data_IF_826106166877
#
_entry.id   IF_826106166877
#
_cell.length_a   1.000
_cell.length_b   1.000
_cell.length_c   1.000
_cell.angle_alpha   90.00
_cell.angle_beta   90.00
_cell.angle_gamma   90.00
#
_symmetry.space_group_name_H-M   'P 1'
#
loop_
_entity.id
_entity.type
_entity.pdbx_description
1 polymer ?
#
# COMPACT_ATOMS: atom_id res chain seq x y z
N UNK A 1 -26.38 6.05 -2.65
CA UNK A 1 -25.60 6.18 -4.40
C UNK A 1 -25.03 6.60 -4.57
N UNK A 2 -24.17 8.24 -3.32
CA UNK A 2 -22.98 8.64 -3.54
C UNK A 2 -21.45 7.87 -2.77
N UNK A 3 -22.16 6.78 -1.73
CA UNK A 3 -20.97 6.54 -1.36
C UNK A 3 -20.65 5.46 -2.06
N UNK A 4 -20.84 4.85 -2.92
CA UNK A 4 -19.84 3.41 -4.16
C UNK A 4 -19.12 4.44 -4.88
N UNK A 5 -19.66 5.13 -5.33
CA UNK A 5 -18.71 6.17 -6.22
C UNK A 5 -17.41 6.29 -5.90
N UNK A 6 -17.26 6.58 -4.31
CA UNK A 6 -16.06 7.36 -4.17
C UNK A 6 -15.10 6.17 -3.85
N UNK A 7 -15.77 4.38 -3.65
CA UNK A 7 -14.66 3.72 -3.25
C UNK A 7 -13.39 3.58 -4.23
N UNK A 8 -13.53 3.70 -5.48
CA UNK A 8 -12.50 3.71 -6.72
C UNK A 8 -11.79 5.05 -6.41
N UNK A 9 -11.72 5.90 -6.43
CA UNK A 9 -11.00 7.59 -6.24
C UNK A 9 -10.24 7.17 -5.22
N UNK A 10 -10.65 6.65 -3.92
CA UNK A 10 -9.97 6.45 -3.00
C UNK A 10 -9.25 5.53 -2.74
N UNK A 11 -9.37 3.63 -3.28
CA UNK A 11 -8.64 3.29 -3.28
C UNK A 11 -7.64 3.50 -4.66
N UNK A 12 -7.83 4.38 -5.35
CA UNK A 12 -6.82 4.62 -6.15
C UNK A 12 -5.54 5.54 -5.56
N UNK A 13 -6.10 6.45 -4.99
CA UNK A 13 -5.12 7.43 -4.03
C UNK A 13 -4.22 6.28 -2.75
N UNK A 14 -5.17 5.02 -2.26
CA UNK A 14 -4.07 4.35 -1.65
C UNK A 14 -2.89 3.18 -2.76
N UNK A 15 -3.71 2.90 -4.03
CA UNK A 15 -2.94 2.13 -4.92
C UNK A 15 -1.56 3.45 -5.38
N UNK A 16 -2.15 4.76 -5.96
CA UNK A 16 -0.68 5.50 -6.18
C UNK A 16 0.27 5.54 -5.38
N UNK A 17 -0.27 5.74 -3.83
CA UNK A 17 0.88 5.79 -2.54
C UNK A 17 1.82 4.84 -2.47
N UNK A 18 1.08 3.33 -2.93
CA UNK A 18 2.34 2.18 -2.99
C UNK A 18 2.81 1.74 -4.05
N UNK A 19 2.60 2.27 -5.57
CA UNK A 19 3.11 2.49 -6.95
C UNK A 19 3.89 3.32 -6.77
N UNK A 20 4.10 4.04 -5.77
CA UNK A 20 4.73 5.57 -5.81
C UNK A 20 6.78 4.76 -5.41
N UNK A 21 6.07 4.08 -4.32
CA UNK A 21 6.83 3.76 -2.85
C UNK A 21 7.74 2.15 -3.98
N UNK A 22 6.64 1.59 -5.20
CA UNK A 22 7.64 0.50 -5.49
C UNK A 22 8.23 1.24 -6.91
N UNK A 23 8.15 2.05 -7.64
CA UNK A 23 8.88 2.52 -8.65
C UNK A 23 9.90 4.37 -8.30
N UNK A 24 10.07 4.67 -7.61
CA UNK A 24 10.35 5.63 -6.73
C UNK A 24 11.28 5.36 -5.79
N UNK A 25 10.77 5.01 -4.53
CA UNK A 25 11.31 4.69 -3.19
C UNK A 25 12.04 3.54 -3.41
N UNK A 26 11.56 2.61 -3.96
CA UNK A 26 11.84 0.49 -3.39
C UNK A 26 13.82 0.90 -4.51
N UNK A 27 13.94 1.48 -5.89
CA UNK A 27 14.86 1.45 -6.19
C UNK A 27 16.06 2.53 -5.76
N UNK A 28 15.36 3.35 -4.96
CA UNK A 28 16.43 4.34 -3.98
C UNK A 28 16.66 3.60 -2.92
N UNK A 29 16.10 3.14 -2.47
CA UNK A 29 16.63 2.10 -0.75
C UNK A 29 17.77 1.11 -1.40
N UNK A 30 17.25 0.16 -2.54
CA UNK A 30 18.23 -0.49 -3.02
C UNK A 30 19.39 -0.29 -3.57
N UNK A 31 19.48 0.48 -4.37
CA UNK A 31 20.71 1.16 -4.61
C UNK A 31 21.57 2.10 -3.49
N UNK A 32 20.69 2.63 -2.22
CA UNK A 32 21.32 3.03 -1.62
C UNK A 32 21.14 2.60 -0.02
N UNK A 33 21.09 1.29 0.44
CA UNK A 33 20.84 1.26 1.43
C UNK A 33 21.50 1.63 2.93
N UNK A 34 20.58 3.07 2.85
CA UNK A 34 20.96 4.23 4.08
C UNK A 34 20.34 3.47 5.67
N UNK A 35 21.19 2.97 7.04
CA UNK A 35 20.28 2.71 7.94
C UNK A 35 19.70 3.93 8.92
N UNK A 36 18.61 4.22 9.39
CA UNK A 36 18.22 5.40 9.76
C UNK A 36 17.44 6.83 9.27
N UNK A 37 18.12 6.30 7.96
CA UNK A 37 17.49 7.11 6.66
C UNK A 37 16.24 7.77 6.40
N UNK A 38 15.31 6.56 7.38
CA UNK A 38 14.04 6.97 7.21
C UNK A 38 13.24 7.84 8.11
N UNK A 39 12.88 9.34 7.57
CA UNK A 39 12.37 9.85 9.31
C UNK A 39 10.90 9.09 9.70
N UNK A 40 10.15 9.25 10.82
CA UNK A 40 9.40 8.58 11.76
C UNK A 40 7.81 8.46 10.48
N UNK A 41 7.23 7.29 10.74
CA UNK A 41 6.11 6.89 9.91
C UNK A 41 4.80 8.33 9.27
N UNK A 42 4.85 8.98 10.41
CA UNK A 42 3.75 10.07 10.13
C UNK A 42 4.40 11.22 10.55
N UNK A 43 5.90 11.66 9.95
CA UNK A 43 6.45 12.87 9.95
C UNK A 43 6.34 13.66 8.69
N UNK A 44 6.51 14.78 8.69
CA UNK A 44 5.99 15.54 7.49
C UNK A 44 7.39 14.87 6.78
N UNK A 45 7.19 14.44 5.18
CA UNK A 45 8.28 13.86 4.53
C UNK A 45 7.98 12.89 3.96
N UNK A 46 7.28 11.66 4.67
CA UNK A 46 7.17 10.41 4.86
C UNK A 46 6.02 10.32 3.53
N UNK A 47 6.72 9.50 2.56
CA UNK A 47 5.15 9.56 1.95
C UNK A 47 3.40 9.00 2.09
N UNK A 48 4.10 7.74 3.45
CA UNK A 48 2.90 7.33 4.07
C UNK A 48 2.01 8.65 4.84
N UNK A 49 2.83 9.47 4.96
CA UNK A 49 1.84 10.50 5.92
C UNK A 49 0.64 10.86 4.52
N UNK A 50 0.77 11.31 3.56
CA UNK A 50 -0.60 11.50 2.72
C UNK A 50 -0.89 10.80 1.76
N UNK A 51 -0.69 9.31 2.06
CA UNK A 51 -1.61 8.27 1.25
C UNK A 51 -2.32 7.20 2.26
N UNK A 52 -1.89 6.95 3.38
CA UNK A 52 -2.27 6.22 4.61
C UNK A 52 -3.59 6.35 4.82
N UNK A 53 -4.53 7.53 4.96
CA UNK A 53 -5.97 7.81 5.22
C UNK A 53 -6.57 7.16 4.44
N UNK A 54 -6.09 7.25 3.25
CA UNK A 54 -6.72 7.14 2.21
C UNK A 54 -7.12 5.09 1.91
N UNK A 55 -6.31 4.49 2.34
CA UNK A 55 -6.35 3.07 2.51
C UNK A 55 -7.71 2.65 3.22
N UNK A 56 -7.37 2.36 4.48
CA UNK A 56 -8.59 1.99 5.90
C UNK A 56 -10.33 2.83 5.17
N UNK A 57 -10.23 4.44 4.78
CA UNK A 57 -11.38 4.62 4.12
C UNK A 57 -11.70 4.01 3.11
N UNK A 58 -10.94 3.66 2.33
CA UNK A 58 -11.74 2.82 0.96
C UNK A 58 -12.13 1.40 1.10
N UNK A 59 -10.97 0.93 1.95
CA UNK A 59 -11.87 -0.37 2.30
C UNK A 59 -12.99 -0.46 3.12
N UNK A 60 -12.73 0.78 4.13
CA UNK A 60 -14.64 0.23 5.06
C UNK A 60 -15.75 0.92 3.76
N UNK A 61 -15.50 1.56 3.22
CA UNK A 61 -15.97 2.25 2.05
C UNK A 61 -16.37 1.09 1.26
N UNK A 62 -15.54 0.41 0.55
CA UNK A 62 -15.77 -0.92 -0.25
C UNK A 62 -16.71 -1.76 0.81
N UNK A 63 -15.94 -2.19 1.57
CA UNK A 63 -17.30 -3.02 2.57
C UNK A 63 -19.02 -2.91 2.87
N UNK A 64 -19.26 -1.07 3.22
CA UNK A 64 -20.25 -0.27 3.66
C UNK A 64 -21.30 -0.55 2.41
N UNK A 65 -20.28 -0.56 1.14
CA UNK A 65 -20.98 -0.47 -0.37
C UNK A 65 -21.37 -1.79 -0.81
N UNK A 66 -20.76 -2.79 -0.19
CA UNK A 66 -20.81 -4.52 -0.89
C UNK A 66 -20.63 -4.91 -2.17
N UNK A 67 -19.24 -4.11 -1.97
CA UNK A 67 -18.50 -4.58 -3.37
C UNK A 67 -18.57 -6.00 -3.37
N UNK A 68 -17.85 -6.94 -4.97
CA UNK A 68 -17.96 -7.96 -5.19
C UNK A 68 -17.11 -8.57 -3.93
N UNK A 69 -17.64 -10.11 -3.59
CA UNK A 69 -16.04 -10.69 -2.42
C UNK A 69 -15.41 -10.86 -2.80
N UNK A 70 -15.11 -11.40 -4.11
CA UNK A 70 -13.68 -11.24 -5.10
C UNK A 70 -12.72 -10.20 -4.69
N UNK A 71 -13.29 -9.15 -5.02
CA UNK A 71 -12.71 -7.72 -4.64
C UNK A 71 -12.28 -7.06 -3.41
N UNK A 72 -13.33 -7.64 -2.24
CA UNK A 72 -12.64 -7.78 -0.58
C UNK A 72 -11.56 -8.85 -0.29
N UNK A 73 -11.89 -9.91 -1.08
CA UNK A 73 -11.12 -10.87 -0.60
C UNK A 73 -9.17 -10.13 -0.90
N UNK A 74 -9.32 -9.50 -2.61
CA UNK A 74 -8.34 -8.50 -2.71
C UNK A 74 -7.76 -7.78 -1.94
N UNK A 75 -8.20 -6.66 -1.44
CA UNK A 75 -8.22 -6.13 -0.23
C UNK A 75 -8.22 -6.35 1.45
N UNK A 76 -8.67 -7.19 1.68
CA UNK A 76 -8.05 -8.30 2.91
C UNK A 76 -6.54 -8.43 2.20
N UNK A 77 -6.30 -9.45 1.25
CA UNK A 77 -4.60 -9.18 1.12
C UNK A 77 -3.68 -8.53 1.05
N UNK A 78 -4.27 -7.29 0.54
CA UNK A 78 -3.59 -6.04 0.46
C UNK A 78 -3.52 -5.33 1.98
N UNK A 79 -4.43 -5.32 2.51
CA UNK A 79 -4.35 -5.11 4.02
C UNK A 79 -3.89 -5.58 4.83
N UNK A 80 -3.87 -6.90 4.59
CA UNK A 80 -2.99 -7.95 5.75
C UNK A 80 -1.55 -7.58 5.05
N UNK A 81 -0.82 -8.04 4.12
CA UNK A 81 0.80 -7.37 3.70
C UNK A 81 0.94 -6.34 4.09
N UNK A 82 0.15 -5.04 3.75
CA UNK A 82 0.78 -3.69 4.54
C UNK A 82 1.22 -3.29 6.35
N UNK A 83 0.04 -4.06 6.73
CA UNK A 83 0.20 -4.67 7.86
C UNK A 83 1.55 -4.83 8.38
N UNK A 84 1.50 -6.27 7.36
CA UNK A 84 3.20 -6.58 8.08
C UNK A 84 3.86 -6.20 7.81
N UNK A 85 4.36 -5.90 6.44
CA UNK A 85 5.46 -4.80 5.89
C UNK A 85 5.39 -3.95 7.09
N UNK A 86 4.27 -2.69 7.41
CA UNK A 86 4.66 -1.91 8.37
C UNK A 86 5.49 -1.94 9.79
N UNK A 87 4.75 -3.65 10.15
CA UNK A 87 5.09 -3.61 11.06
C UNK A 87 6.28 -4.55 11.75
N UNK A 88 6.70 -5.55 10.63
CA UNK A 88 8.23 -6.10 10.72
C UNK A 88 8.85 -5.58 10.30
N UNK A 89 8.55 -5.17 9.01
CA UNK A 89 9.54 -4.50 7.95
C UNK A 89 10.68 -3.05 8.01
N UNK A 90 9.19 -2.22 7.95
CA UNK A 90 9.32 -0.20 8.14
C UNK A 90 10.56 -0.56 9.47
N UNK A 91 10.74 -0.81 10.44
CA UNK A 91 11.32 -0.37 11.64
C UNK A 91 12.89 -0.90 11.38
N UNK A 92 13.12 -1.75 10.39
CA UNK A 92 14.65 -1.96 9.79
C UNK A 92 15.08 -0.55 9.51
N UNK A 93 14.48 0.17 8.86
CA UNK A 93 14.66 1.57 7.71
C UNK A 93 15.34 2.61 8.58
N UNK A 94 14.48 2.38 10.06
CA UNK A 94 14.72 3.42 11.05
C UNK A 94 16.09 3.07 12.22
N UNK A 95 16.44 1.85 11.93
CA UNK A 95 17.32 1.42 12.90
C UNK A 95 18.70 1.92 12.33
N UNK A 96 19.75 2.86 13.27
CA UNK A 96 20.66 3.31 12.67
C UNK A 96 21.59 2.27 13.25
N UNK A 97 21.50 1.54 13.98
CA UNK A 97 22.18 0.76 14.15
C UNK A 97 22.23 -1.07 13.39
N UNK A 98 21.53 -0.88 12.45
CA UNK A 98 21.07 -1.71 11.65
C UNK A 98 22.01 -1.96 10.46
N UNK A 99 22.75 -2.52 9.89
CA UNK A 99 24.05 -3.02 9.05
C UNK A 99 23.12 -2.76 7.61
N UNK A 100 24.29 -2.07 6.63
CA UNK A 100 23.59 -1.77 4.94
C UNK A 100 22.84 -3.25 4.57
N UNK A 101 23.48 -4.64 4.62
CA UNK A 101 23.25 -5.57 4.14
C UNK A 101 21.54 -6.22 4.69
N UNK A 102 21.49 -5.82 6.31
CA UNK A 102 20.24 -6.26 6.84
C UNK A 102 18.53 -4.85 5.88
N UNK A 103 19.10 -3.94 5.52
CA UNK A 103 18.69 -2.98 4.79
C UNK A 103 18.03 -2.80 4.29
N UNK A 104 19.34 -3.33 2.65
CA UNK A 104 18.85 -4.20 2.16
C UNK A 104 17.99 -5.38 1.10
N UNK A 105 18.84 -6.52 2.51
CA UNK A 105 17.56 -8.00 2.91
C UNK A 105 16.19 -7.39 2.75
N UNK A 106 15.51 -6.43 3.78
CA UNK A 106 14.40 -6.30 4.27
C UNK A 106 13.93 -5.10 3.03
N UNK A 107 14.63 -4.29 2.47
CA UNK A 107 14.34 -3.08 0.89
C UNK A 107 13.72 -4.32 0.25
N UNK A 108 14.28 -5.63 -0.58
CA UNK A 108 13.99 -6.96 -1.28
C UNK A 108 12.81 -6.89 -0.85
N UNK A 109 12.32 -7.18 0.66
CA UNK A 109 11.67 -8.05 0.95
C UNK A 109 9.89 -7.19 0.91
N UNK A 110 10.57 -5.86 1.31
CA UNK A 110 9.81 -4.74 1.13
C UNK A 110 9.09 -4.81 -0.16
N UNK A 111 9.60 -4.41 -1.18
CA UNK A 111 9.70 -4.26 -2.52
C UNK A 111 8.96 -5.49 -2.99
N UNK A 112 8.98 -6.76 -2.70
CA UNK A 112 8.32 -7.41 -3.31
C UNK A 112 7.08 -8.11 -2.56
N UNK A 113 6.89 -7.78 -1.16
CA UNK A 113 5.77 -7.58 -0.64
C UNK A 113 4.54 -6.69 -1.10
N UNK A 114 5.14 -5.45 -1.04
CA UNK A 114 4.69 -4.30 -1.95
C UNK A 114 3.93 -3.92 -3.64
N UNK A 115 4.52 -4.82 -4.10
CA UNK A 115 4.51 -5.19 -5.43
C UNK A 115 2.54 -5.95 -5.15
N UNK A 116 2.95 -7.31 -4.51
CA UNK A 116 1.57 -7.84 -4.16
C UNK A 116 0.68 -7.24 -3.72
N UNK A 117 0.80 -6.07 -2.64
CA UNK A 117 -0.19 -5.28 -2.75
C UNK A 117 -0.73 -4.20 -3.95
N UNK A 118 0.11 -3.82 -4.63
CA UNK A 118 -0.25 -2.81 -5.68
C UNK A 118 -1.16 -3.72 -6.75
N UNK A 119 -0.64 -5.77 -7.20
CA UNK A 119 -1.40 -6.19 -7.81
C UNK A 119 -2.91 -6.50 -7.50
N UNK A 120 -2.75 -7.10 -5.89
CA UNK A 120 -4.06 -7.14 -5.49
C UNK A 120 -5.02 -5.80 -5.38
N UNK A 121 -4.42 -5.05 -5.70
CA UNK A 121 -5.53 -3.24 -5.31
C UNK A 121 -5.77 -2.93 -6.88
N UNK A 122 -5.23 -3.25 -7.63
CA UNK A 122 -5.45 -3.00 -9.48
C UNK A 122 -6.49 -4.36 -9.47
N UNK A 123 -6.26 -5.44 -8.99
CA UNK A 123 -7.31 -6.40 -9.40
C UNK A 123 -8.84 -5.65 -8.77
N UNK A 124 -8.30 -5.43 -7.50
CA UNK A 124 -9.68 -5.05 -6.69
C UNK A 124 -10.66 -3.87 -7.38
N UNK A 125 -9.80 -3.29 -7.69
CA UNK A 125 -10.16 -2.04 -8.58
C UNK A 125 -10.94 -2.48 -9.77
N UNK A 126 -10.29 -3.44 -10.83
CA UNK A 126 -10.82 -3.73 -11.90
C UNK A 126 -12.48 -4.71 -11.52
N UNK A 127 -12.30 -5.30 -10.75
CA UNK A 127 -13.15 -6.29 -10.04
C UNK A 127 -14.67 -5.10 -9.83
N UNK A 128 -14.55 -4.51 -9.21
CA UNK A 128 -15.37 -3.20 -8.69
C UNK A 128 -15.90 -2.45 -10.30
N UNK A 129 -15.28 -1.72 -10.95
CA UNK A 129 -15.29 -1.36 -12.12
C UNK A 129 -16.23 -2.19 -13.20
N UNK A 130 -15.58 -3.18 -12.77
CA UNK A 130 -16.64 -4.40 -13.98
C UNK A 130 -17.73 -4.55 -13.41
N UNK A 131 -17.92 -4.97 -12.08
CA UNK A 131 -19.52 -5.12 -11.16
C UNK A 131 -20.39 -3.65 -11.57
N UNK A 132 -19.83 -2.59 -11.26
CA UNK A 132 -20.68 -1.37 -12.24
C UNK A 132 -21.22 -1.22 -13.25
N UNK A 133 -19.75 -1.39 -14.32
CA UNK A 133 -20.37 -1.41 -15.24
C UNK A 133 -21.30 -3.15 -16.17
N UNK A 134 -21.34 -3.73 -15.54
CA UNK A 134 -22.71 -4.85 -15.79
C UNK A 134 -24.04 -4.64 -14.95
N UNK A 135 -24.42 -3.07 -14.16
CA UNK A 135 -25.23 -2.57 -13.29
C UNK A 135 -25.94 -1.22 -13.89
N UNK A 136 -24.69 -0.48 -14.80
CA UNK A 136 -25.49 0.46 -15.73
C UNK A 136 -26.20 0.35 -17.29
#
# INVERSE_FOLDING_TARGET
MIPSKLVVPLLSMWFFGNLYEQVVWNPQVLVDPRPGSLVGVFAAGSPIYYYLPWGPLGVVLAVVARVPRPALGCLAVSVVLKVLLITRVNPVFRDPTATRDVVHDHAVLWAFGNGAVVTAMAVAILLIQRARSRRA
#
